data_IF_564925772791
#
_entry.id   IF_564925772791
#
_cell.length_a   1.000
_cell.length_b   1.000
_cell.length_c   1.000
_cell.angle_alpha   90.00
_cell.angle_beta   90.00
_cell.angle_gamma   90.00
#
_symmetry.space_group_name_H-M   'P 1'
#
loop_
_entity.id
_entity.type
_entity.pdbx_description
1 polymer ?
#
# COMPACT_ATOMS: atom_id res chain seq x y z
N UNK A 1 14.60 -1.41 -22.40
CA UNK A 1 13.57 -0.09 -22.52
C UNK A 1 12.48 -0.89 -21.55
N UNK A 2 12.75 0.39 -20.25
CA UNK A 2 12.31 0.70 -19.36
C UNK A 2 10.75 1.36 -18.63
N UNK A 3 9.96 1.45 -19.65
CA UNK A 3 8.61 2.07 -19.44
C UNK A 3 7.76 1.37 -19.12
N UNK A 4 7.55 0.18 -18.87
CA UNK A 4 6.35 -0.86 -18.73
C UNK A 4 6.58 -1.13 -16.89
N UNK A 5 7.80 -0.76 -16.27
CA UNK A 5 7.44 -0.90 -15.15
C UNK A 5 7.16 -0.35 -14.09
N UNK A 6 6.71 1.10 -14.58
CA UNK A 6 5.63 2.28 -13.58
C UNK A 6 4.33 1.87 -13.07
N UNK A 7 3.66 1.21 -14.61
CA UNK A 7 2.53 0.88 -14.24
C UNK A 7 2.22 -0.73 -13.28
N UNK A 8 2.67 -1.37 -13.85
CA UNK A 8 3.10 -2.38 -13.48
C UNK A 8 3.06 -2.57 -11.49
N UNK A 9 3.90 -1.77 -11.64
CA UNK A 9 4.12 -0.90 -9.94
C UNK A 9 2.75 -0.53 -9.44
N UNK A 10 2.07 0.37 -10.20
CA UNK A 10 1.10 1.20 -9.69
C UNK A 10 0.20 -0.07 -9.44
N UNK A 11 -0.22 -0.69 -10.21
CA UNK A 11 -1.46 -1.87 -9.99
C UNK A 11 -1.04 -2.86 -9.21
N UNK A 12 -0.01 -3.30 -8.84
CA UNK A 12 0.76 -3.69 -7.54
C UNK A 12 0.00 -3.19 -6.22
N UNK A 13 0.61 -1.63 -6.34
CA UNK A 13 0.89 -0.98 -4.93
C UNK A 13 -1.28 -0.82 -4.91
N UNK A 14 -1.94 -0.60 -6.10
CA UNK A 14 -3.71 -0.09 -5.76
C UNK A 14 -4.07 -1.76 -4.98
N UNK A 15 -3.80 -2.68 -5.84
CA UNK A 15 -4.15 -4.46 -5.60
C UNK A 15 -4.26 -4.33 -3.79
N UNK A 16 -2.56 -4.23 -3.24
CA UNK A 16 -2.84 -3.87 -2.27
C UNK A 16 -3.43 -3.35 -1.14
N UNK A 17 -3.67 -1.75 -1.57
CA UNK A 17 -4.44 -0.84 -0.81
C UNK A 17 -6.04 -1.72 -0.58
N UNK A 18 -6.41 -2.09 -2.04
CA UNK A 18 -7.60 -2.45 -1.65
C UNK A 18 -8.43 -3.63 -1.48
N UNK A 19 -7.41 -4.35 -1.59
CA UNK A 19 -7.48 -5.84 -1.46
C UNK A 19 -7.20 -6.57 -0.50
N UNK A 20 -5.60 -6.31 -0.15
CA UNK A 20 -5.26 -7.05 0.27
C UNK A 20 -5.12 -7.00 2.63
N UNK A 21 -5.08 -5.83 2.63
CA UNK A 21 -6.18 -5.39 4.15
C UNK A 21 -7.40 -6.30 4.32
N UNK A 22 -8.12 -6.43 3.20
CA UNK A 22 -9.47 -6.90 3.76
C UNK A 22 -9.20 -8.36 3.71
N UNK A 23 -8.19 -9.15 2.74
CA UNK A 23 -7.94 -10.76 2.33
C UNK A 23 -7.01 -10.64 3.91
N UNK A 24 -6.44 -9.56 4.63
CA UNK A 24 -5.45 -10.22 5.77
C UNK A 24 -6.50 -9.98 7.06
N UNK A 25 -7.58 -8.79 7.26
CA UNK A 25 -8.55 -8.76 8.20
C UNK A 25 -9.65 -9.97 7.99
N UNK A 26 -9.82 -10.74 7.17
CA UNK A 26 -10.36 -11.86 6.53
C UNK A 26 -9.72 -12.79 7.31
N UNK A 27 -8.35 -13.77 7.40
CA UNK A 27 -7.50 -14.40 7.77
C UNK A 27 -7.60 -14.42 8.79
N UNK A 28 -7.21 -12.58 9.95
CA UNK A 28 -6.09 -12.90 10.81
C UNK A 28 -6.67 -12.01 11.79
N UNK A 29 -7.86 -11.65 12.07
CA UNK A 29 -8.98 -10.11 12.03
C UNK A 29 -8.46 -8.97 11.80
N UNK A 30 -9.51 -8.00 12.15
CA UNK A 30 -8.53 -6.86 11.82
C UNK A 30 -7.55 -6.14 13.10
N UNK A 31 -6.69 -5.62 12.21
CA UNK A 31 -5.25 -4.77 12.59
C UNK A 31 -4.85 -3.92 11.86
N UNK A 32 -4.16 -2.99 12.59
CA UNK A 32 -3.65 -1.67 12.56
C UNK A 32 -2.28 -2.45 11.61
N UNK A 33 -1.66 -3.78 11.76
CA UNK A 33 -0.10 -4.21 12.03
C UNK A 33 -0.46 -5.58 11.63
N UNK A 34 0.27 -6.26 10.99
CA UNK A 34 0.31 -7.37 10.76
C UNK A 34 1.91 -8.15 10.69
N UNK A 35 1.95 -9.74 10.99
CA UNK A 35 3.46 -9.74 11.07
C UNK A 35 3.66 -10.13 9.52
N UNK A 36 5.16 -9.85 9.39
CA UNK A 36 5.75 -10.32 7.89
C UNK A 36 4.90 -11.32 7.28
N UNK A 37 5.36 -12.69 7.88
CA UNK A 37 4.90 -14.17 7.99
C UNK A 37 3.18 -13.77 7.24
N UNK A 38 2.39 -13.07 8.10
CA UNK A 38 0.90 -12.99 7.57
C UNK A 38 1.05 -12.45 6.24
N UNK A 39 1.50 -11.65 5.85
CA UNK A 39 1.70 -10.79 4.85
C UNK A 39 2.20 -11.40 3.74
N UNK A 40 3.48 -12.00 3.93
CA UNK A 40 3.73 -13.10 2.85
C UNK A 40 3.12 -14.09 2.69
N UNK A 41 2.71 -14.71 3.59
CA UNK A 41 1.42 -15.93 3.30
C UNK A 41 0.41 -15.22 2.20
N UNK A 42 -0.23 -14.62 3.05
CA UNK A 42 -1.69 -13.96 2.04
C UNK A 42 -1.24 -13.19 1.01
N UNK A 43 0.06 -13.14 0.35
CA UNK A 43 0.40 -12.11 -0.69
C UNK A 43 0.60 -13.40 -1.50
N UNK A 44 1.04 -14.09 -1.40
CA UNK A 44 1.79 -15.29 -1.87
C UNK A 44 -0.03 -16.35 -2.41
N UNK A 45 -0.65 -16.52 -1.26
CA UNK A 45 -2.15 -17.28 -1.31
C UNK A 45 -2.80 -17.11 -2.12
N UNK A 46 -3.13 -15.25 -2.31
CA UNK A 46 -4.37 -15.03 -2.78
C UNK A 46 -3.20 -14.25 -4.29
N UNK A 47 -2.45 -14.52 -4.86
CA UNK A 47 -1.94 -14.82 -5.91
C UNK A 47 -1.25 -12.82 -6.50
N UNK A 48 -1.04 -12.38 -5.11
CA UNK A 48 -0.49 -10.85 -5.24
C UNK A 48 0.58 -10.60 -6.05
N UNK A 49 0.89 -9.51 -6.29
CA UNK A 49 2.71 -9.11 -7.15
C UNK A 49 3.31 -9.13 -6.51
N UNK A 50 4.06 -10.85 -6.42
CA UNK A 50 5.59 -10.87 -5.48
C UNK A 50 6.78 -10.05 -5.74
N UNK A 51 7.17 -9.33 -6.84
CA UNK A 51 7.73 -8.90 -7.21
C UNK A 51 7.55 -7.36 -6.31
N UNK A 52 6.41 -6.65 -5.76
CA UNK A 52 6.48 -5.34 -5.03
C UNK A 52 5.92 -5.52 -3.82
N UNK A 53 6.08 -6.91 -3.10
CA UNK A 53 5.71 -7.13 -1.99
C UNK A 53 6.39 -5.95 -0.63
N UNK A 54 7.53 -5.75 -0.72
CA UNK A 54 8.14 -4.44 -0.01
C UNK A 54 6.93 -3.11 0.17
N UNK A 55 6.40 -2.92 -0.90
CA UNK A 55 4.94 -1.62 -0.83
C UNK A 55 3.91 -2.59 0.24
N UNK A 56 3.38 -4.00 0.39
CA UNK A 56 2.51 -4.75 1.16
C UNK A 56 3.14 -4.27 2.62
N UNK A 57 4.31 -4.45 2.70
CA UNK A 57 5.31 -4.60 4.12
C UNK A 57 5.34 -3.15 4.36
N UNK A 58 5.28 -1.96 3.53
CA UNK A 58 5.46 -0.62 4.06
C UNK A 58 4.05 -0.27 4.39
N UNK A 59 2.65 -1.13 4.04
CA UNK A 59 1.49 -0.67 4.29
C UNK A 59 1.10 -1.60 5.10
N UNK A 60 1.05 -2.80 5.63
CA UNK A 60 0.79 -3.29 6.42
C UNK A 60 1.73 -3.83 7.93
N UNK A 61 3.13 -3.69 7.59
CA UNK A 61 3.84 -3.99 8.81
C UNK A 61 4.80 -3.13 9.70
N UNK A 62 5.14 -3.29 11.17
CA UNK A 62 5.75 -2.11 11.52
C UNK A 62 6.89 -2.21 11.25
N UNK A 63 7.37 -0.47 11.22
CA UNK A 63 8.89 -0.11 10.99
C UNK A 63 9.67 -1.12 11.26
N UNK A 64 9.64 -1.45 12.27
CA UNK A 64 10.60 -2.05 13.01
C UNK A 64 11.04 -4.03 12.42
N UNK A 65 9.85 -4.70 11.93
CA UNK A 65 9.30 -5.92 11.21
C UNK A 65 9.77 -5.46 10.03
N UNK A 66 9.37 -4.57 9.24
CA UNK A 66 10.06 -4.18 7.92
C UNK A 66 11.60 -4.06 7.79
N UNK A 67 12.19 -3.34 8.89
CA UNK A 67 13.40 -3.16 8.63
C UNK A 67 14.48 -4.39 8.76
N UNK A 68 14.00 -5.43 10.05
CA UNK A 68 14.47 -6.60 10.26
C UNK A 68 13.70 -7.37 9.07
N UNK A 69 12.73 -7.76 8.50
CA UNK A 69 12.50 -8.12 7.13
C UNK A 69 13.19 -8.42 5.76
N UNK A 70 13.32 -6.98 5.90
CA UNK A 70 14.45 -6.46 4.41
C UNK A 70 15.94 -6.37 4.62
N UNK A 71 16.46 -6.71 5.77
CA UNK A 71 17.97 -6.55 6.14
C UNK A 71 18.40 -8.21 5.95
N UNK A 72 16.97 -9.45 7.01
CA UNK A 72 17.08 -10.46 6.67
C UNK A 72 17.33 -11.25 5.34
N UNK A 73 16.59 -10.51 4.01
CA UNK A 73 17.22 -10.78 2.53
C UNK A 73 18.13 -10.05 2.00
N UNK A 74 18.70 -9.41 2.32
CA UNK A 74 19.84 -8.16 2.31
C UNK A 74 19.38 -7.47 1.09
N UNK A 75 18.29 -6.29 0.98
CA UNK A 75 17.40 -5.24 0.51
C UNK A 75 17.59 -4.07 1.53
N UNK A 76 18.37 -3.27 0.49
CA UNK A 76 17.88 -1.83 1.04
C UNK A 76 16.61 -1.36 0.65
N UNK A 77 15.90 -1.18 1.11
CA UNK A 77 14.30 -0.75 1.30
C UNK A 77 14.37 0.31 1.93
N UNK A 78 13.65 1.78 1.58
CA UNK A 78 13.48 2.62 2.71
C UNK A 78 11.88 2.80 3.35
N UNK A 79 11.77 1.92 4.14
CA UNK A 79 10.37 2.48 4.44
C UNK A 79 9.51 3.35 4.27
N UNK A 80 10.35 4.86 4.42
CA UNK A 80 9.86 6.17 4.51
C UNK A 80 9.31 6.43 3.22
N UNK A 81 10.65 6.34 2.54
CA UNK A 81 10.71 7.17 1.06
C UNK A 81 9.39 5.94 0.75
N UNK A 82 9.13 4.37 0.54
CA UNK A 82 8.25 4.00 -0.14
C UNK A 82 6.59 3.80 0.13
N UNK A 83 6.67 4.31 1.63
CA UNK A 83 5.05 5.30 2.51
C UNK A 83 4.57 6.41 1.57
N UNK A 84 6.27 7.38 1.22
CA UNK A 84 5.51 8.55 0.64
C UNK A 84 5.28 8.07 -0.46
N UNK A 85 6.26 7.58 -1.17
CA UNK A 85 5.59 7.43 -2.78
C UNK A 85 4.37 6.91 -2.97
N UNK A 86 3.74 5.73 -1.71
CA UNK A 86 2.13 5.72 -1.98
C UNK A 86 1.49 6.96 -1.38
N UNK A 87 1.64 7.75 -0.46
CA UNK A 87 0.75 8.96 -0.64
C UNK A 87 1.10 9.57 -1.97
N UNK A 88 1.97 10.18 -2.57
CA UNK A 88 2.34 10.81 -3.27
C UNK A 88 0.87 10.49 -4.52
N UNK A 89 0.99 8.81 -5.07
CA UNK A 89 0.57 8.55 -5.81
C UNK A 89 -1.10 7.80 -5.86
N UNK A 90 -1.72 8.12 -4.43
CA UNK A 90 -3.06 7.43 -4.40
C UNK A 90 -3.37 8.17 -3.25
N UNK A 91 -2.49 9.37 -2.72
CA UNK A 91 -3.65 10.34 -1.16
C UNK A 91 -3.33 11.67 -1.90
N UNK A 92 -2.98 12.01 -2.93
CA UNK A 92 -2.50 13.51 -3.35
C UNK A 92 -1.62 13.75 -2.54
N UNK A 93 -0.39 12.98 -1.82
CA UNK A 93 0.29 13.95 -1.07
C UNK A 93 0.25 14.04 0.24
N UNK A 94 -0.90 13.53 0.78
CA UNK A 94 -0.90 13.61 2.32
C UNK A 94 -0.60 12.14 3.09
N UNK A 95 0.40 12.41 3.36
CA UNK A 95 1.39 11.42 4.35
C UNK A 95 0.43 10.67 5.92
N UNK A 96 -1.04 11.78 6.04
CA UNK A 96 -1.54 12.26 6.98
C UNK A 96 -2.90 10.90 6.92
N UNK A 97 -3.33 10.71 5.58
CA UNK A 97 -4.18 9.74 4.95
C UNK A 97 -3.99 8.32 5.50
N UNK A 98 -2.79 8.30 5.25
CA UNK A 98 -2.25 6.78 5.20
C UNK A 98 -2.28 5.80 7.02
N UNK A 99 -2.96 6.68 8.13
CA UNK A 99 -3.10 6.49 9.53
C UNK A 99 -3.84 5.56 9.39
N UNK A 100 -4.04 4.73 9.10
CA UNK A 100 -4.77 2.93 9.11
C UNK A 100 -6.51 3.21 9.71
N UNK A 101 -6.73 4.77 9.16
CA UNK A 101 -7.95 4.45 9.87
C UNK A 101 -9.19 4.76 9.30
N UNK A 102 -9.32 4.96 7.54
CA UNK A 102 -9.91 5.15 6.41
C UNK A 102 -9.87 3.59 5.47
N UNK A 103 -9.47 2.65 5.52
CA UNK A 103 -9.38 1.74 4.96
C UNK A 103 -10.73 1.24 5.31
N UNK A 104 -11.74 1.61 5.58
CA UNK A 104 -13.26 0.98 5.66
C UNK A 104 -14.63 2.28 5.87
N UNK A 105 -14.47 2.65 4.25
CA UNK A 105 -15.46 3.58 4.26
C UNK A 105 -15.34 3.56 2.48
N UNK A 106 -16.64 3.51 1.89
CA UNK A 106 -16.40 3.58 0.00
C UNK A 106 -16.34 4.90 -0.27
N UNK A 107 -14.95 5.31 -1.00
CA UNK A 107 -15.25 6.85 -1.73
C UNK A 107 -16.61 7.00 -2.03
N UNK A 108 -17.30 8.32 -1.48
CA UNK A 108 -17.62 9.45 -2.30
C UNK A 108 -17.02 10.39 -2.70
N UNK A 109 -16.65 10.08 -4.01
CA UNK A 109 -16.12 11.04 -4.88
C UNK A 109 -16.34 12.03 -4.84
N UNK A 110 -16.72 12.78 -4.23
CA UNK A 110 -17.63 14.20 -5.01
C UNK A 110 -16.64 14.81 -5.73
N UNK A 111 -16.52 15.33 -7.12
CA UNK A 111 -16.05 16.15 -7.50
C UNK A 111 -16.67 17.42 -7.73
N UNK A 112 -15.88 18.09 -7.05
CA UNK A 112 -16.12 19.67 -7.52
C UNK A 112 -15.87 20.26 -8.78
N UNK A 113 -16.31 20.02 -9.77
CA UNK A 113 -16.17 20.44 -10.68
C UNK A 113 -15.58 22.31 -10.69
N UNK A 114 -15.11 22.66 -11.01
CA UNK A 114 -14.42 24.01 -10.79
C UNK A 114 -14.93 24.52 -12.51
N UNK A 115 -16.36 24.80 -12.20
CA UNK A 115 -16.38 25.53 -13.77
C UNK A 115 -16.58 27.18 -13.48
N UNK A 116 -15.91 28.04 -14.39
CA UNK A 116 -15.56 29.59 -14.52
C UNK A 116 -16.79 29.97 -15.20
N UNK A 117 -17.04 31.28 -14.34
CA UNK A 117 -17.42 32.14 -14.80
C UNK A 117 -16.94 33.42 -15.22
N UNK A 118 -16.52 34.18 -16.60
CA UNK A 118 -16.51 35.34 -16.63
C UNK A 118 -17.62 36.23 -16.79
N UNK A 119 -17.64 37.37 -16.17
CA UNK A 119 -17.73 38.72 -16.71
C UNK A 119 -17.69 39.86 -15.64
#
# INVERSE_FOLDING_TARGET
MYIFAGIRKKRAINSYINRLGRDLAKRYGKSKEYTPGQVVKTVHDCGYNWRHICYAHALYVSHKQFDKWHEEQGETCDYFAMREEISQSHFGGSIGAMASSDLSGGSEIGFTDGGGASE
#
